data_IF_688526762113
#
_entry.id   IF_688526762113
#
_cell.length_a   1.000
_cell.length_b   1.000
_cell.length_c   1.000
_cell.angle_alpha   90.00
_cell.angle_beta   90.00
_cell.angle_gamma   90.00
#
_symmetry.space_group_name_H-M   'P 1'
#
loop_
_entity.id
_entity.type
_entity.pdbx_description
1 polymer ?
#
# COMPACT_ATOMS: atom_id res chain seq x y z
N UNK A 1 -22.47 20.87 -16.85
CA UNK A 1 -23.33 19.73 -16.66
C UNK A 1 -23.12 19.47 -15.12
N UNK A 2 -23.75 18.72 -14.11
CA UNK A 2 -24.00 18.75 -12.97
C UNK A 2 -23.04 17.43 -12.54
N UNK A 3 -21.82 17.57 -11.87
CA UNK A 3 -21.11 16.46 -11.57
C UNK A 3 -21.58 15.43 -11.26
N UNK A 4 -22.17 14.20 -11.36
CA UNK A 4 -23.13 13.15 -10.27
C UNK A 4 -22.00 13.10 -9.09
N UNK A 5 -22.77 13.38 -8.24
CA UNK A 5 -22.18 13.00 -6.91
C UNK A 5 -22.18 11.28 -7.08
N UNK A 6 -20.73 10.74 -7.35
CA UNK A 6 -20.44 9.10 -7.79
C UNK A 6 -20.50 8.66 -6.10
N UNK A 7 -21.02 7.77 -5.50
CA UNK A 7 -21.32 7.51 -4.26
C UNK A 7 -20.24 6.65 -4.47
N UNK A 8 -19.33 5.96 -3.24
CA UNK A 8 -18.30 4.73 -3.12
C UNK A 8 -18.81 3.74 -3.72
N UNK A 9 -17.56 3.23 -5.07
CA UNK A 9 -17.99 1.73 -5.27
C UNK A 9 -16.81 0.73 -5.08
N UNK A 10 -17.40 -0.05 -5.04
CA UNK A 10 -16.42 -1.60 -5.20
C UNK A 10 -15.49 -1.43 -6.29
N UNK A 11 -14.52 -1.40 -6.70
CA UNK A 11 -14.02 -1.74 -7.90
C UNK A 11 -14.02 -2.73 -8.26
N UNK A 12 -14.77 -2.92 -10.06
CA UNK A 12 -15.07 -3.72 -10.92
C UNK A 12 -13.94 -4.31 -11.52
N UNK A 13 -14.52 -4.79 -12.75
CA UNK A 13 -13.45 -5.51 -13.99
C UNK A 13 -12.94 -4.53 -14.55
N UNK A 14 -13.38 -3.38 -15.10
CA UNK A 14 -12.96 -2.36 -15.43
C UNK A 14 -11.77 -1.81 -14.54
N UNK A 15 -12.11 -1.79 -13.54
CA UNK A 15 -10.80 -1.00 -12.49
C UNK A 15 -9.41 -1.87 -12.07
N UNK A 16 -9.89 -2.86 -12.15
CA UNK A 16 -8.86 -4.21 -12.54
C UNK A 16 -8.24 -4.20 -13.61
N UNK A 17 -8.32 -3.83 -14.92
CA UNK A 17 -7.76 -4.35 -16.49
C UNK A 17 -7.17 -2.94 -16.42
N UNK A 18 -8.18 -1.26 -15.85
CA UNK A 18 -7.08 -0.58 -16.06
C UNK A 18 -6.26 0.08 -14.90
N UNK A 19 -5.58 -0.65 -14.06
CA UNK A 19 -4.86 -0.88 -12.88
C UNK A 19 -3.40 -1.67 -13.42
N UNK A 20 -3.73 -2.91 -14.14
CA UNK A 20 -2.90 -3.82 -14.67
C UNK A 20 -2.63 -3.18 -16.01
N UNK A 21 -2.74 -2.40 -16.59
CA UNK A 21 -2.59 -1.50 -18.20
C UNK A 21 -1.46 -0.41 -17.10
N UNK A 22 -1.83 0.08 -16.21
CA UNK A 22 -0.69 0.91 -15.56
C UNK A 22 0.18 0.27 -15.40
N UNK A 23 0.39 -0.78 -14.54
CA UNK A 23 1.56 -1.60 -14.02
C UNK A 23 2.05 -1.95 -15.64
N UNK A 24 1.27 -2.35 -16.52
CA UNK A 24 2.35 -2.88 -17.69
C UNK A 24 2.63 -1.88 -18.66
N UNK A 25 1.92 -0.44 -18.49
CA UNK A 25 2.60 0.56 -19.68
C UNK A 25 3.76 1.35 -19.06
N UNK A 26 4.96 1.47 -19.72
CA UNK A 26 6.29 2.14 -19.47
C UNK A 26 6.50 3.24 -19.92
N UNK A 27 4.87 3.96 -20.68
CA UNK A 27 4.93 5.50 -21.12
C UNK A 27 4.76 6.65 -20.13
N UNK A 28 5.46 7.53 -20.29
CA UNK A 28 5.40 8.63 -19.14
C UNK A 28 6.02 8.30 -17.68
N UNK A 29 7.01 6.84 -17.79
CA UNK A 29 7.49 7.14 -16.59
C UNK A 29 8.71 7.01 -16.30
N UNK A 30 9.31 7.95 -15.19
CA UNK A 30 10.70 8.16 -15.29
C UNK A 30 11.68 7.37 -14.42
N UNK A 31 12.57 6.14 -14.87
CA UNK A 31 13.12 5.53 -13.70
C UNK A 31 13.79 6.83 -13.05
N UNK A 32 13.90 6.40 -11.64
CA UNK A 32 14.76 6.66 -10.34
C UNK A 32 15.05 6.21 -10.11
N UNK A 33 15.05 4.35 -9.95
CA UNK A 33 16.03 3.70 -9.51
C UNK A 33 15.94 2.56 -9.55
N UNK A 34 17.30 2.01 -10.13
CA UNK A 34 17.57 0.26 -10.51
C UNK A 34 18.47 -0.32 -10.05
N UNK A 35 18.14 -1.60 -9.02
CA UNK A 35 19.45 -1.71 -8.47
C UNK A 35 19.03 -3.49 -7.66
N UNK A 36 19.58 -4.22 -7.70
CA UNK A 36 19.48 -5.68 -6.71
C UNK A 36 18.31 -6.44 -6.75
N UNK A 37 17.37 -6.46 -8.35
CA UNK A 37 16.17 -6.56 -8.49
C UNK A 37 14.85 -5.58 -8.31
N UNK A 38 15.34 -4.82 -7.82
CA UNK A 38 14.45 -3.33 -7.29
C UNK A 38 14.28 -2.58 -8.37
N UNK A 39 13.10 -2.03 -9.16
CA UNK A 39 13.57 -0.69 -9.99
C UNK A 39 12.14 0.22 -9.57
N UNK A 40 12.51 1.33 -9.60
CA UNK A 40 11.50 2.16 -9.38
C UNK A 40 11.18 3.82 -10.46
N UNK A 41 9.96 3.89 -10.81
CA UNK A 41 10.10 4.93 -11.71
C UNK A 41 8.65 5.79 -10.73
N UNK A 42 8.70 6.60 -11.19
CA UNK A 42 8.23 8.54 -10.94
C UNK A 42 7.81 8.67 -12.03
N UNK A 43 5.86 9.02 -12.09
CA UNK A 43 5.53 9.79 -13.06
C UNK A 43 4.79 10.76 -12.57
N UNK A 44 5.16 12.59 -13.24
CA UNK A 44 5.22 13.50 -12.78
C UNK A 44 2.79 13.82 -12.48
N UNK A 45 2.97 14.31 -11.61
CA UNK A 45 1.34 14.70 -12.18
C UNK A 45 1.08 14.88 -13.32
N UNK A 46 -0.01 14.68 -13.78
CA UNK A 46 -1.00 14.86 -15.07
C UNK A 46 -1.40 16.40 -14.86
N UNK A 47 -1.78 17.22 -15.60
CA UNK A 47 -2.24 18.54 -15.88
C UNK A 47 -3.36 18.73 -14.69
N UNK A 48 -3.18 19.88 -13.73
CA UNK A 48 -4.26 19.92 -12.98
C UNK A 48 -4.48 18.58 -11.94
N UNK A 49 -3.17 18.01 -11.64
CA UNK A 49 -3.02 16.88 -10.34
C UNK A 49 -1.81 17.83 -9.86
N UNK A 50 -2.08 17.62 -8.32
CA UNK A 50 -0.89 18.05 -7.43
C UNK A 50 0.14 16.62 -6.90
N UNK A 51 -0.69 15.29 -7.31
CA UNK A 51 0.13 14.07 -6.94
C UNK A 51 0.61 13.54 -7.58
N UNK A 52 2.38 12.98 -7.63
CA UNK A 52 2.82 12.06 -8.51
C UNK A 52 2.30 10.71 -8.45
N UNK A 53 2.63 10.14 -9.56
CA UNK A 53 2.23 8.56 -9.37
C UNK A 53 3.88 7.72 -9.13
N UNK A 54 3.88 7.07 -8.48
CA UNK A 54 5.07 5.98 -8.10
C UNK A 54 5.06 4.48 -8.72
N UNK A 55 5.53 3.74 -9.41
CA UNK A 55 5.68 2.17 -9.63
C UNK A 55 6.86 1.69 -9.27
N UNK A 56 6.78 1.04 -8.50
CA UNK A 56 7.82 0.02 -8.02
C UNK A 56 7.68 -1.43 -8.42
N UNK A 57 8.79 -2.06 -8.94
CA UNK A 57 9.07 -3.40 -9.18
C UNK A 57 9.87 -4.26 -8.77
N UNK A 58 9.53 -5.46 -8.21
CA UNK A 58 10.41 -6.26 -7.40
C UNK A 58 10.27 -7.50 -7.87
N UNK A 59 11.72 -8.31 -8.23
CA UNK A 59 11.81 -8.97 -8.82
C UNK A 59 11.98 -10.14 -7.98
N UNK A 60 11.71 -11.11 -7.63
CA UNK A 60 11.77 -12.70 -6.54
C UNK A 60 12.01 -13.70 -6.96
N UNK A 61 13.14 -14.24 -7.00
CA UNK A 61 13.56 -15.92 -7.83
C UNK A 61 13.55 -16.74 -6.56
N UNK A 62 13.05 -16.63 -5.51
CA UNK A 62 12.78 -17.65 -4.12
C UNK A 62 11.89 -17.44 -3.31
N UNK A 63 10.90 -16.70 -3.89
CA UNK A 63 9.21 -16.30 -3.55
C UNK A 63 8.16 -16.73 -4.16
N UNK A 64 7.63 -17.29 -4.22
CA UNK A 64 6.30 -18.02 -4.49
C UNK A 64 5.30 -16.85 -4.74
N UNK A 65 4.18 -16.76 -6.05
CA UNK A 65 3.84 -15.80 -6.08
C UNK A 65 2.32 -15.62 -4.84
N UNK A 66 1.69 -17.10 -4.47
CA UNK A 66 0.78 -17.28 -4.08
C UNK A 66 1.24 -16.58 -1.92
N UNK A 67 2.82 -17.35 -1.45
CA UNK A 67 3.45 -16.28 -0.26
C UNK A 67 3.50 -15.32 -0.80
N UNK A 68 3.83 -14.44 -1.33
CA UNK A 68 3.29 -12.83 -2.09
C UNK A 68 2.39 -12.30 -1.53
N UNK A 69 1.55 -13.16 -2.14
CA UNK A 69 0.07 -12.73 -1.92
C UNK A 69 -0.73 -12.64 -0.41
N UNK A 70 -0.27 -13.93 -0.35
CA UNK A 70 -0.71 -14.03 1.68
C UNK A 70 -0.04 -12.81 2.51
N UNK A 71 1.69 -12.50 1.60
CA UNK A 71 2.23 -10.94 2.85
C UNK A 71 1.23 -10.22 3.03
N UNK A 72 0.82 -9.61 1.33
CA UNK A 72 0.27 -8.96 1.14
C UNK A 72 -0.95 -8.46 2.16
N UNK A 73 -1.85 -9.76 2.15
CA UNK A 73 -3.08 -9.66 2.55
C UNK A 73 -2.98 -9.86 4.54
N UNK A 74 -2.27 -10.59 5.30
CA UNK A 74 -2.13 -10.62 6.71
C UNK A 74 -1.95 -9.81 7.33
N UNK A 75 -2.74 -9.12 7.59
CA UNK A 75 -2.72 -7.68 8.76
C UNK A 75 -1.92 -8.21 10.22
N UNK A 76 -2.35 -9.22 10.73
CA UNK A 76 -1.43 -9.92 11.89
C UNK A 76 -0.31 -10.05 11.39
N UNK A 77 0.52 -10.66 10.46
CA UNK A 77 1.32 -10.65 9.72
C UNK A 77 2.40 -8.82 9.40
N UNK A 78 1.50 -8.00 9.38
CA UNK A 78 2.18 -7.10 8.88
C UNK A 78 2.90 -5.86 9.97
N UNK A 79 2.39 -6.21 10.82
CA UNK A 79 3.03 -5.87 12.60
C UNK A 79 4.13 -6.70 12.85
N UNK A 80 4.64 -7.45 12.31
CA UNK A 80 6.12 -7.94 12.43
C UNK A 80 6.77 -7.65 11.65
N UNK A 81 6.70 -7.34 10.16
CA UNK A 81 7.39 -7.22 8.95
C UNK A 81 7.96 -5.34 8.69
N UNK A 82 7.12 -4.62 9.27
CA UNK A 82 6.77 -3.28 8.83
C UNK A 82 6.60 -2.63 9.89
N UNK A 83 8.00 -2.00 9.78
CA UNK A 83 8.70 -0.98 11.39
C UNK A 83 8.24 0.37 10.96
N UNK A 84 7.12 0.80 10.02
CA UNK A 84 6.56 1.95 10.08
C UNK A 84 4.96 1.80 10.69
N UNK A 85 4.36 0.81 11.04
CA UNK A 85 3.18 0.33 11.13
C UNK A 85 3.04 0.79 12.80
N UNK A 86 2.30 1.67 13.01
CA UNK A 86 1.49 2.39 14.06
C UNK A 86 0.26 1.55 14.72
N UNK A 87 -0.94 1.00 13.88
CA UNK A 87 -2.34 0.30 14.09
C UNK A 87 -2.70 0.08 12.38
N UNK A 88 -3.12 -1.02 12.05
CA UNK A 88 -3.12 -1.79 11.21
C UNK A 88 -4.22 -2.34 11.40
N UNK A 89 -5.47 -2.94 10.99
CA UNK A 89 -6.61 -3.82 11.24
C UNK A 89 -8.11 -3.51 9.77
N UNK A 90 -8.29 -4.42 9.53
CA UNK A 90 -9.56 -4.59 8.78
C UNK A 90 -10.71 -3.95 9.35
N UNK A 91 -11.62 -3.28 9.28
CA UNK A 91 -12.71 -2.95 9.71
C UNK A 91 -14.30 -3.71 10.11
N UNK A 92 -13.93 -3.74 8.38
CA UNK A 92 -15.21 -5.14 7.73
C UNK A 92 -15.14 -5.00 6.33
N UNK A 93 -16.19 -5.99 5.97
CA UNK A 93 -16.38 -6.42 5.17
C UNK A 93 -17.39 -6.36 3.99
N UNK A 94 -16.90 -6.00 3.35
CA UNK A 94 -18.48 -5.53 1.81
C UNK A 94 -18.42 -6.59 1.25
N UNK A 95 -17.76 -7.67 0.30
CA UNK A 95 -18.35 -8.82 -0.50
C UNK A 95 -17.21 -9.90 -0.04
N UNK A 96 -17.51 -10.86 -0.73
CA UNK A 96 -16.25 -11.89 -0.36
C UNK A 96 -14.71 -11.31 -1.04
N UNK A 97 -14.17 -10.66 -1.55
CA UNK A 97 -13.53 -9.99 -2.30
C UNK A 97 -12.54 -8.40 -2.00
N UNK A 98 -14.14 -7.87 -1.19
CA UNK A 98 -13.61 -6.22 -0.86
C UNK A 98 -14.20 -6.17 0.52
N UNK A 99 -13.08 -5.22 1.31
CA UNK A 99 -13.42 -5.17 2.29
C UNK A 99 -12.81 -3.54 3.07
N UNK A 100 -13.06 -3.04 3.51
CA UNK A 100 -12.70 -1.63 4.34
C UNK A 100 -11.70 -1.87 5.54
N UNK A 101 -10.27 -1.35 5.70
CA UNK A 101 -9.45 -0.82 6.32
C UNK A 101 -8.95 0.22 6.70
N UNK A 102 -8.25 -0.01 7.90
CA UNK A 102 -7.79 1.54 8.60
C UNK A 102 -6.10 1.13 8.62
N UNK A 103 -5.55 1.90 8.33
CA UNK A 103 -3.91 1.88 8.26
C UNK A 103 -3.06 3.44 8.87
N UNK A 104 -1.89 2.79 10.15
CA UNK A 104 -1.22 4.30 10.35
C UNK A 104 -0.14 4.24 10.27
N UNK A 105 0.78 4.96 10.19
CA UNK A 105 2.01 4.60 10.06
C UNK A 105 3.28 5.83 10.45
N UNK A 106 4.41 5.94 11.14
CA UNK A 106 4.82 6.68 11.09
C UNK A 106 6.02 7.54 10.31
N UNK A 107 5.89 8.91 10.21
CA UNK A 107 6.82 9.33 9.42
C UNK A 107 8.13 9.56 9.70
N UNK A 108 9.12 10.24 9.10
CA UNK A 108 10.02 10.99 9.45
C UNK A 108 9.82 12.38 10.25
N UNK A 109 10.44 12.58 11.01
CA UNK A 109 10.13 13.24 12.06
C UNK A 109 11.25 14.91 11.48
N UNK A 110 10.48 15.66 10.94
CA UNK A 110 9.38 16.63 12.20
C UNK A 110 8.01 15.96 11.56
N UNK A 111 8.05 15.53 10.18
CA UNK A 111 6.38 15.47 10.15
C UNK A 111 5.59 14.62 10.95
N UNK A 112 4.02 15.12 10.78
CA UNK A 112 3.03 13.93 11.87
C UNK A 112 3.24 13.00 10.96
N UNK A 113 2.63 12.05 11.83
CA UNK A 113 2.52 11.00 11.38
C UNK A 113 1.17 10.49 10.47
N UNK A 114 0.73 9.58 9.97
CA UNK A 114 -0.69 9.90 8.63
C UNK A 114 -0.89 8.34 9.17
N UNK A 115 -2.45 8.51 8.77
CA UNK A 115 -3.37 7.70 9.08
C UNK A 115 -4.33 8.00 7.47
N UNK A 116 -4.75 6.41 6.96
CA UNK A 116 -6.14 6.36 6.09
C UNK A 116 -6.83 5.19 6.33
N UNK A 117 -8.38 5.68 5.79
CA UNK A 117 -8.98 4.37 5.61
C UNK A 117 -9.32 4.42 3.98
N UNK A 118 -9.20 3.00 3.64
CA UNK A 118 -9.11 2.71 2.43
C UNK A 118 -10.28 1.33 2.59
N UNK A 119 -10.92 1.19 1.11
CA UNK A 119 -11.98 0.05 0.58
C UNK A 119 -10.62 -0.73 -0.13
N UNK A 120 -10.53 -2.07 0.29
CA UNK A 120 -9.24 -2.56 -1.05
C UNK A 120 -10.67 -3.68 -1.45
N UNK A 121 -9.94 -4.34 -2.27
CA UNK A 121 -10.46 -4.98 -3.45
C UNK A 121 -9.90 -5.52 -4.35
N UNK A 122 -9.65 -7.45 -4.15
CA UNK A 122 -8.97 -8.05 -4.73
C UNK A 122 -9.36 -9.19 -5.80
N UNK A 123 -8.54 -9.61 -6.50
CA UNK A 123 -9.01 -10.29 -8.02
C UNK A 123 -7.84 -11.41 -8.51
N UNK A 124 -7.76 -12.67 -7.74
CA UNK A 124 -6.99 -13.60 -8.24
C UNK A 124 -7.19 -14.28 -9.80
N UNK A 125 -6.35 -14.32 -10.30
CA UNK A 125 -6.40 -14.53 -11.83
C UNK A 125 -5.58 -16.17 -12.18
N UNK A 126 -5.43 -16.57 -13.15
CA UNK A 126 -4.40 -18.10 -13.24
C UNK A 126 -3.42 -17.64 -12.46
N UNK A 127 -2.53 -16.93 -13.07
CA UNK A 127 -1.18 -16.50 -13.10
C UNK A 127 -0.88 -15.35 -12.15
N UNK A 128 -1.77 -14.38 -12.05
CA UNK A 128 -1.95 -13.04 -11.17
C UNK A 128 -2.58 -12.89 -10.30
N UNK A 129 -1.97 -11.79 -9.48
CA UNK A 129 -2.87 -11.49 -8.56
C UNK A 129 -2.55 -9.71 -8.24
N UNK A 130 -4.48 -9.47 -8.47
CA UNK A 130 -4.16 -8.08 -8.16
C UNK A 130 -5.01 -7.69 -6.93
N UNK A 131 -4.19 -6.82 -6.05
CA UNK A 131 -5.16 -6.19 -4.83
C UNK A 131 -4.45 -4.84 -5.44
N UNK A 132 -6.15 -3.91 -5.04
CA UNK A 132 -6.42 -2.93 -5.69
C UNK A 132 -7.10 -1.78 -4.16
N UNK A 133 -6.73 -0.47 -3.81
CA UNK A 133 -7.48 -0.33 -2.58
C UNK A 133 -7.21 1.71 -3.34
N UNK A 134 -8.32 2.39 -2.63
CA UNK A 134 -8.51 3.33 -2.98
C UNK A 134 -8.98 4.17 -1.17
N UNK A 135 -8.80 5.56 -1.05
CA UNK A 135 -9.37 5.95 0.36
C UNK A 135 -10.66 6.26 0.29
N UNK A 136 -11.68 6.03 1.79
CA UNK A 136 -13.06 6.16 1.87
C UNK A 136 -13.09 6.66 2.98
N UNK A 137 -14.42 7.58 3.58
CA UNK A 137 -14.38 7.69 4.64
C UNK A 137 -15.53 6.98 5.20
N UNK A 138 -15.35 6.66 6.22
CA UNK A 138 -15.81 5.77 7.49
C UNK A 138 -16.80 6.29 8.67
N UNK A 139 -18.10 6.47 8.88
CA UNK A 139 -18.67 7.43 9.94
C UNK A 139 -17.71 6.87 11.26
N UNK A 140 -17.39 5.76 11.51
CA UNK A 140 -16.89 5.62 12.82
C UNK A 140 -15.00 6.17 13.09
N UNK A 141 -15.18 6.39 11.99
CA UNK A 141 -13.00 6.21 11.80
C UNK A 141 -12.75 7.48 10.73
N UNK A 142 -13.38 8.97 11.77
CA UNK A 142 -12.98 10.54 11.43
C UNK A 142 -11.59 10.43 11.59
N UNK A 143 -10.72 11.77 10.47
CA UNK A 143 -9.57 12.43 11.21
C UNK A 143 -9.01 12.28 12.65
N UNK A 144 -8.00 12.07 13.10
CA UNK A 144 -7.58 12.31 14.65
C UNK A 144 -6.97 13.25 14.29
N UNK A 145 -6.67 14.00 15.76
CA UNK A 145 -5.62 15.24 15.79
C UNK A 145 -4.40 15.24 15.44
N UNK A 146 -3.57 13.61 16.05
CA UNK A 146 -2.15 13.13 16.07
C UNK A 146 -1.75 12.92 14.83
N UNK A 147 -2.91 12.77 13.64
CA UNK A 147 -2.17 11.82 12.31
C UNK A 147 -3.16 13.37 11.36
N UNK A 148 -2.11 12.86 10.28
CA UNK A 148 -2.38 13.51 8.83
C UNK A 148 -3.26 12.47 8.14
N UNK A 149 -4.75 12.68 7.74
CA UNK A 149 -5.39 12.19 7.32
C UNK A 149 -4.78 11.88 5.61
N UNK A 150 -4.17 10.94 5.04
CA UNK A 150 -3.59 10.63 3.77
C UNK A 150 -4.68 10.74 2.88
N UNK A 151 -4.79 10.66 1.44
CA UNK A 151 -5.79 9.93 0.66
C UNK A 151 -4.90 9.26 -0.23
N UNK A 152 -5.26 7.73 -0.36
CA UNK A 152 -4.76 6.86 -1.81
C UNK A 152 -5.96 7.14 -2.55
N UNK A 153 -5.39 7.88 -3.56
CA UNK A 153 -6.30 7.84 -4.86
C UNK A 153 -6.06 6.96 -5.49
N UNK A 154 -5.40 6.08 -5.92
CA UNK A 154 -5.08 4.40 -6.40
C UNK A 154 -3.44 3.83 -6.01
N UNK A 155 -3.93 3.14 -5.33
CA UNK A 155 -2.59 2.14 -4.32
C UNK A 155 -2.99 0.64 -4.86
N UNK A 156 -1.84 -0.06 -5.34
CA UNK A 156 -2.56 -1.46 -5.73
C UNK A 156 -1.50 -2.31 -5.90
N UNK A 157 -0.93 -3.63 -5.68
CA UNK A 157 -0.47 -4.67 -6.23
C UNK A 157 -0.69 -5.77 -6.90
N UNK A 158 -0.10 -5.45 -8.02
CA UNK A 158 0.46 -6.77 -9.07
C UNK A 158 1.63 -7.93 -8.78
N UNK A 159 0.68 -9.14 -8.43
CA UNK A 159 1.95 -10.38 -8.46
C UNK A 159 1.72 -10.94 -9.57
N UNK A 160 2.63 -11.00 -10.35
CA UNK A 160 3.19 -12.03 -11.14
C UNK A 160 3.68 -13.23 -10.97
N UNK A 161 3.11 -14.52 -11.14
CA UNK A 161 4.19 -15.83 -11.10
C UNK A 161 5.02 -16.13 -12.17
N UNK A 162 5.97 -16.56 -11.75
CA UNK A 162 6.96 -16.88 -13.07
C UNK A 162 6.83 -18.62 -12.81
N UNK A 163 5.66 -19.12 -12.95
CA UNK A 163 5.52 -20.36 -12.98
C UNK A 163 6.07 -21.44 -11.34
N UNK A 164 6.62 -22.23 -11.48
CA UNK A 164 7.44 -23.08 -10.56
C UNK A 164 8.45 -22.61 -9.73
N UNK A 165 8.55 -21.36 -9.82
CA UNK A 165 10.04 -20.06 -9.34
C UNK A 165 10.11 -19.05 -9.72
N UNK A 166 9.73 -18.53 -8.45
CA UNK A 166 10.05 -17.10 -8.41
C UNK A 166 8.67 -16.37 -8.93
N UNK A 167 8.83 -14.75 -8.33
CA UNK A 167 7.56 -14.08 -8.99
C UNK A 167 7.88 -12.08 -9.01
N UNK A 168 7.33 -11.67 -9.77
CA UNK A 168 7.59 -10.49 -9.73
C UNK A 168 6.30 -9.94 -8.74
N UNK A 169 6.17 -8.78 -8.15
CA UNK A 169 5.66 -7.58 -7.38
C UNK A 169 5.94 -6.67 -8.36
N UNK A 170 4.65 -5.73 -8.83
CA UNK A 170 4.58 -4.44 -9.08
C UNK A 170 3.46 -3.91 -8.05
N UNK A 171 4.01 -2.92 -7.50
CA UNK A 171 3.31 -1.99 -6.30
C UNK A 171 3.21 -0.87 -7.44
N UNK A 172 2.07 -0.28 -7.28
CA UNK A 172 1.51 1.28 -8.07
C UNK A 172 0.86 1.89 -7.06
N UNK A 173 1.34 3.38 -7.03
CA UNK A 173 0.58 4.68 -6.00
C UNK A 173 0.79 5.40 -6.69
N UNK A 174 -0.56 5.99 -6.44
CA UNK A 174 -0.98 7.14 -5.91
C UNK A 174 -1.40 8.08 -4.54
N UNK A 175 -0.80 7.89 -3.74
CA UNK A 175 -1.12 8.98 -2.88
C UNK A 175 -0.67 10.12 -2.58
N UNK A 176 -1.49 10.66 -1.74
CA UNK A 176 -1.76 12.27 -1.04
C UNK A 176 -1.19 12.17 0.31
N UNK A 177 -0.31 12.34 0.78
CA UNK A 177 0.30 12.29 1.95
C UNK A 177 -0.34 13.07 2.52
N UNK A 178 -1.05 14.39 2.15
CA UNK A 178 -1.57 15.58 3.08
C UNK A 178 -0.38 16.55 3.29
N UNK A 179 -0.43 17.40 3.11
CA UNK A 179 0.61 18.09 3.28
C UNK A 179 1.37 18.94 2.72
N UNK A 180 1.65 20.52 2.54
CA UNK A 180 2.91 20.51 1.45
C UNK A 180 4.35 20.03 2.03
N UNK A 181 4.55 18.25 1.23
CA UNK A 181 5.54 18.11 1.75
C UNK A 181 6.71 18.99 1.11
N UNK A 182 8.02 19.06 1.93
CA UNK A 182 9.69 19.57 1.26
C UNK A 182 9.91 18.41 -0.03
N UNK A 183 10.46 19.49 -0.93
CA UNK A 183 11.24 18.55 -2.55
C UNK A 183 11.98 17.63 -1.97
N UNK A 184 12.57 17.26 -0.43
CA UNK A 184 13.76 16.41 -0.47
C UNK A 184 13.27 15.49 -0.08
N UNK A 185 11.52 15.44 0.70
CA UNK A 185 11.20 14.08 0.79
C UNK A 185 10.31 13.72 -0.31
N UNK A 186 10.21 14.03 -0.73
CA UNK A 186 9.72 12.92 -2.65
C UNK A 186 11.16 12.63 -3.20
N UNK A 187 11.89 13.39 -3.49
CA UNK A 187 13.27 12.88 -3.62
C UNK A 187 13.84 11.55 -2.65
N UNK A 188 13.74 11.64 -1.52
CA UNK A 188 13.88 10.71 -0.22
C UNK A 188 13.33 8.94 -0.39
N UNK A 189 11.86 9.56 -0.74
CA UNK A 189 10.71 8.92 -0.65
C UNK A 189 10.97 7.79 -2.32
N UNK A 190 11.36 8.33 -3.49
CA UNK A 190 11.60 7.49 -4.50
C UNK A 190 13.04 6.56 -4.70
N UNK A 191 14.34 7.72 -3.90
CA UNK A 191 15.35 6.85 -4.06
C UNK A 191 15.61 5.90 -2.54
N UNK A 192 15.22 6.23 -1.84
CA UNK A 192 15.76 5.38 -0.52
C UNK A 192 14.49 4.63 -0.35
N UNK A 193 13.45 5.16 0.33
CA UNK A 193 12.27 4.72 1.03
C UNK A 193 11.36 3.74 0.11
N UNK A 194 11.13 3.57 -1.15
CA UNK A 194 10.73 2.61 -1.92
C UNK A 194 11.72 1.43 -2.54
N UNK A 195 12.89 1.61 -2.47
CA UNK A 195 13.99 0.25 -2.54
C UNK A 195 13.87 -0.23 -1.05
N UNK A 196 14.14 0.32 -0.32
CA UNK A 196 13.89 -0.20 1.24
C UNK A 196 12.59 -0.93 1.93
N UNK A 197 11.42 -0.40 1.30
CA UNK A 197 10.06 -0.90 1.44
C UNK A 197 10.30 -2.33 0.62
N UNK A 198 10.83 -2.41 -0.59
CA UNK A 198 10.62 -3.56 -1.66
C UNK A 198 11.62 -4.54 -0.81
N UNK A 199 12.57 -4.33 -0.18
CA UNK A 199 13.56 -5.44 0.72
C UNK A 199 12.49 -5.83 1.87
N UNK A 200 12.59 -4.91 2.16
CA UNK A 200 11.63 -5.78 3.46
C UNK A 200 10.16 -6.60 3.21
N UNK A 201 9.29 -5.95 1.90
CA UNK A 201 8.36 -7.10 1.26
C UNK A 201 8.66 -8.96 1.19
N UNK A 202 10.12 -8.02 0.51
CA UNK A 202 10.67 -9.49 -0.01
C UNK A 202 11.50 -10.35 1.34
N UNK A 203 12.18 -10.14 2.49
CA UNK A 203 12.49 -10.36 3.65
C UNK A 203 10.82 -11.12 4.19
N UNK A 204 9.69 -10.85 4.33
CA UNK A 204 9.32 -10.98 5.17
C UNK A 204 8.44 -12.06 4.14
N UNK A 205 8.39 -11.96 3.20
CA UNK A 205 7.78 -13.51 1.94
C UNK A 205 8.52 -14.88 2.73
N UNK A 206 9.66 -14.42 2.38
CA UNK A 206 11.09 -15.64 2.84
C UNK A 206 10.64 -15.88 4.02
N UNK A 207 10.47 -15.15 5.37
CA UNK A 207 9.61 -15.54 6.90
C UNK A 207 8.67 -15.65 7.00
N UNK A 208 7.75 -15.82 5.82
CA UNK A 208 6.25 -16.06 6.08
C UNK A 208 5.82 -17.31 6.03
N UNK A 209 6.27 -18.68 5.63
CA UNK A 209 5.79 -19.65 5.71
C UNK A 209 6.13 -20.40 7.27
N UNK A 210 7.33 -19.79 7.52
CA UNK A 210 8.09 -20.46 8.95
C UNK A 210 6.88 -19.90 10.15
N UNK A 211 6.67 -18.34 10.17
CA UNK A 211 5.82 -17.73 11.05
C UNK A 211 4.09 -18.32 10.52
N UNK A 212 3.85 -18.40 9.54
CA UNK A 212 2.25 -18.62 9.87
C UNK A 212 2.21 -20.46 10.27
N UNK A 213 2.77 -21.04 9.89
CA UNK A 213 2.61 -22.66 10.59
C UNK A 213 2.71 -22.29 11.81
N UNK A 214 3.43 -21.53 12.39
CA UNK A 214 2.70 -21.29 14.06
C UNK A 214 1.90 -20.48 14.36
N UNK A 215 0.93 -20.05 12.95
CA UNK A 215 -0.17 -18.49 13.83
C UNK A 215 -1.05 -18.92 12.53
N UNK A 216 -1.93 -20.22 13.14
CA UNK A 216 -3.25 -20.46 12.83
C UNK A 216 -3.06 -20.73 11.14
N UNK A 217 -2.07 -21.57 10.98
CA UNK A 217 -1.94 -21.86 9.60
C UNK A 217 -2.81 -21.72 8.17
N UNK A 218 -3.95 -22.75 8.51
CA UNK A 218 -5.11 -22.61 7.71
C UNK A 218 -6.17 -21.51 7.58
N UNK A 219 -6.18 -20.71 8.60
CA UNK A 219 -6.55 -19.06 9.05
C UNK A 219 -6.08 -18.32 7.67
N UNK A 220 -7.00 -18.39 6.32
CA UNK A 220 -6.24 -17.22 5.51
C UNK A 220 -7.81 -16.84 4.56
N UNK A 221 -8.52 -15.97 5.20
CA UNK A 221 -9.71 -15.58 4.71
C UNK A 221 -9.88 -14.62 3.60
N UNK A 222 -8.74 -14.37 3.29
CA UNK A 222 -8.61 -13.69 1.86
C UNK A 222 -8.41 -14.63 0.42
N UNK A 223 -8.21 -16.20 0.54
CA UNK A 223 -8.37 -16.96 0.15
C UNK A 223 -9.80 -18.12 0.25
N UNK A 224 -10.53 -17.78 1.70
CA UNK A 224 -11.44 -18.73 2.07
C UNK A 224 -12.26 -17.92 2.82
N UNK A 225 -13.17 -16.76 2.49
CA UNK A 225 -14.31 -15.81 2.71
C UNK A 225 -14.77 -16.03 3.67
N UNK A 226 -15.07 -17.82 3.78
CA UNK A 226 -15.97 -18.18 5.15
C UNK A 226 -15.48 -18.16 6.63
N UNK A 227 -14.37 -18.12 6.03
CA UNK A 227 -13.49 -17.94 7.35
C UNK A 227 -13.38 -16.36 8.06
N UNK A 228 -13.98 -15.46 7.17
CA UNK A 228 -13.96 -14.06 8.03
C UNK A 228 -14.73 -13.93 9.21
N UNK A 229 -15.07 -13.44 9.97
CA UNK A 229 -15.47 -12.77 11.50
C UNK A 229 -15.44 -11.63 11.63
N UNK A 230 -15.42 -10.58 10.00
CA UNK A 230 -15.72 -9.10 10.22
C UNK A 230 -16.90 -9.22 10.33
N UNK A 231 -16.90 -7.82 10.78
CA UNK A 231 -18.46 -7.53 10.26
C UNK A 231 -18.95 -7.04 9.19
N UNK A 232 -20.22 -7.19 8.29
CA UNK A 232 -20.56 -6.54 7.17
C UNK A 232 -20.19 -4.65 7.05
N UNK A 233 -20.21 -4.48 6.41
CA UNK A 233 -20.34 -2.71 6.10
C UNK A 233 -21.06 -2.83 4.95
N UNK A 234 -22.26 -1.50 5.07
CA UNK A 234 -23.06 -1.44 3.84
C UNK A 234 -22.15 -0.27 2.87
N UNK A 235 -22.16 -0.60 1.76
CA UNK A 235 -21.26 0.80 1.30
C UNK A 235 -21.99 1.90 0.87
N UNK A 236 -23.23 1.68 1.62
CA UNK A 236 -24.08 3.27 1.77
C UNK A 236 -23.61 4.00 2.50
N UNK A 237 -23.02 3.75 3.79
CA UNK A 237 -21.99 3.53 5.16
C UNK A 237 -21.01 4.86 4.67
N UNK A 238 -20.51 4.48 3.92
CA UNK A 238 -19.03 5.11 2.94
C UNK A 238 -19.70 6.24 2.36
N UNK A 239 -18.55 7.01 2.63
CA UNK A 239 -18.48 8.34 1.82
C UNK A 239 -16.86 8.99 0.88
N UNK A 240 -17.05 8.82 -0.54
CA UNK A 240 -16.10 9.49 -1.08
C UNK A 240 -14.58 10.44 -0.40
N UNK A 241 -13.18 9.63 -0.30
CA UNK A 241 -12.63 10.57 0.08
C UNK A 241 -12.03 11.61 -0.44
N UNK A 242 -12.24 12.59 -0.92
CA UNK A 242 -11.48 13.49 -1.74
C UNK A 242 -10.29 14.47 -0.95
N UNK A 243 -9.60 14.84 -1.97
CA UNK A 243 -7.84 15.46 -1.61
C UNK A 243 -8.35 17.04 -1.61
N UNK A 244 -9.51 17.11 -1.92
CA UNK A 244 -10.00 19.07 -1.76
C UNK A 244 -10.44 19.28 -0.65
N UNK A 245 -11.51 17.92 -0.22
CA UNK A 245 -12.34 17.77 1.22
C UNK A 245 -11.57 18.00 2.79
N UNK A 246 -10.20 17.95 2.76
CA UNK A 246 -9.38 17.83 3.37
C UNK A 246 -8.63 19.13 3.98
N UNK A 247 -8.60 19.28 5.76
CA UNK A 247 -7.85 20.18 6.01
C UNK A 247 -6.15 20.46 5.20
N UNK A 248 -5.71 21.47 4.67
CA UNK A 248 -4.14 21.86 4.00
C UNK A 248 -3.53 22.39 5.14
N UNK A 249 -2.26 20.83 5.35
CA UNK A 249 -1.54 21.33 6.60
C UNK A 249 -0.23 21.99 5.85
N UNK A 250 0.45 22.86 5.59
CA UNK A 250 1.95 23.28 5.20
C UNK A 250 3.01 22.74 6.13
N UNK A 251 3.49 21.76 5.54
CA UNK A 251 4.97 21.50 5.71
C UNK A 251 6.42 21.72 5.31
N UNK A 252 6.07 22.49 4.61
CA UNK A 252 6.93 22.60 3.20
C UNK A 252 8.10 23.33 3.70
N UNK A 253 8.39 23.89 4.53
CA UNK A 253 9.62 24.21 5.46
C UNK A 253 10.29 23.77 6.23
N UNK A 254 9.42 22.63 6.31
CA UNK A 254 10.37 21.57 7.80
C UNK A 254 12.08 21.11 6.73
N UNK A 255 12.89 21.51 7.59
CA UNK A 255 14.16 20.55 7.81
C UNK A 255 14.16 19.92 7.70
N UNK A 256 15.09 18.65 6.48
CA UNK A 256 15.18 17.38 7.60
C UNK A 256 15.95 17.40 8.61
N UNK A 257 15.33 17.06 9.56
CA UNK A 257 16.19 16.34 11.12
C UNK A 257 17.42 15.37 10.34
N UNK A 258 18.73 15.72 10.73
CA UNK A 258 19.66 14.93 10.83
C UNK A 258 19.72 13.75 12.03
N UNK A 259 18.83 12.71 11.65
CA UNK A 259 18.46 11.41 12.93
C UNK A 259 19.66 10.32 12.95
N UNK A 260 20.44 11.15 13.51
CA UNK A 260 22.34 10.07 12.91
C UNK A 260 21.80 8.43 13.67
N UNK A 261 21.21 8.60 14.80
CA UNK A 261 21.26 7.27 15.15
C UNK A 261 19.76 6.51 15.43
N UNK A 262 19.04 6.57 14.78
CA UNK A 262 18.15 5.72 14.70
C UNK A 262 17.71 4.58 13.39
N UNK A 263 18.51 4.38 12.44
CA UNK A 263 18.42 3.83 11.36
C UNK A 263 19.69 3.06 11.51
N UNK A 264 20.21 2.79 12.17
CA UNK A 264 21.55 1.85 12.16
C UNK A 264 21.53 1.07 13.57
N UNK A 265 20.39 0.12 13.35
CA UNK A 265 20.78 -1.03 13.97
C UNK A 265 19.99 -2.17 13.17
N UNK A 266 20.93 -2.82 12.26
CA UNK A 266 21.21 -4.13 12.65
C UNK A 266 19.98 -5.17 12.59
N UNK A 267 19.73 -6.03 11.85
CA UNK A 267 19.91 -7.23 11.60
C UNK A 267 20.96 -7.95 10.93
N UNK A 268 21.91 -7.74 11.73
CA UNK A 268 23.29 -8.96 11.01
C UNK A 268 23.15 -10.10 12.11
N UNK A 269 22.26 -11.21 11.07
CA UNK A 269 21.92 -12.35 11.69
C UNK A 269 22.72 -13.43 10.66
N UNK A 270 23.88 -13.26 10.63
CA UNK A 270 24.62 -14.25 10.32
C UNK A 270 25.14 -15.26 11.82
N UNK A 271 24.33 -16.42 12.33
CA UNK A 271 24.62 -17.23 13.18
C UNK A 271 23.85 -18.67 12.68
N UNK A 272 24.55 -19.32 12.13
CA UNK A 272 24.55 -20.83 11.97
C UNK A 272 23.16 -21.30 11.44
#
# INVERSE_FOLDING_TARGET
MAGQLQGVQVPDDSAFISFRAQCDSDSGWLQCYSRGGVTVWCQPPAEGQSVQKLKMRLVCKDVQADTMYDVLHDAAYRHKWDSNVIQTHDIGRLTANADVGYYAWKCPKPLKNRDFVTLRSWLPLENDYLIINHSVKHPKFPPKKDFVRAVSILTGYLVRSHGNNGCTLIYLTQLDPKGSLPKWVVNRASQMLAPKAMKRIHKACVKYPAWKRRHEPQHKPWLYPEQSNLPSVRLAELAPQRCDSLEHIDESALAEACDDHAELSEDDDNAN
#
